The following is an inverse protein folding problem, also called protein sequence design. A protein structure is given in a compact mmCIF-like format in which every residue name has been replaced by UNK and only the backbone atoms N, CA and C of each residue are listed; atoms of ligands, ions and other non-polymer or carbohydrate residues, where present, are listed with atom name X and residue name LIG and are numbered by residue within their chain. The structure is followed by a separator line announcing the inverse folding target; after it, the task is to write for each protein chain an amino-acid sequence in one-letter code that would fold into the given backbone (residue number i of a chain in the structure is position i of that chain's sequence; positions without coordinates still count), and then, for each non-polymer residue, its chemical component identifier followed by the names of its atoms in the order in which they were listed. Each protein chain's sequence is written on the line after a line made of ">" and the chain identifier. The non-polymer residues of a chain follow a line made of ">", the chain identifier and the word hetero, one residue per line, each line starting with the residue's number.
data_IF_156722100254
#
_entry.id   IF_156722100254
#
_cell.length_a   1.000
_cell.length_b   1.000
_cell.length_c   1.000
_cell.angle_alpha   90.00
_cell.angle_beta   90.00
_cell.angle_gamma   90.00
#
_symmetry.space_group_name_H-M   'P 1'
#
loop_
_entity.id
_entity.type
_entity.pdbx_description
1 polymer ?
#
# COMPACT_ATOMS: atom_id res chain seq x y z
N UNK A 1 9.55 3.90 -0.72
CA UNK A 1 9.07 3.60 0.80
C UNK A 1 8.52 2.59 0.10
N UNK A 2 8.17 0.98 0.80
CA UNK A 2 6.84 0.60 0.78
C UNK A 2 5.92 0.35 1.76
N UNK A 3 5.17 0.86 1.36
CA UNK A 3 3.34 0.96 1.97
C UNK A 3 2.41 -0.23 1.84
N UNK A 4 2.30 -0.94 2.83
CA UNK A 4 1.50 -1.73 2.33
C UNK A 4 -0.38 -1.43 2.65
N UNK A 5 -0.97 -1.36 1.97
CA UNK A 5 -2.08 -1.27 1.68
C UNK A 5 -3.24 -2.07 1.58
N UNK A 6 -4.43 -2.14 2.39
CA UNK A 6 -5.62 -2.53 2.50
C UNK A 6 -7.12 -1.80 2.19
N UNK A 7 -8.03 -2.05 1.87
CA UNK A 7 -9.07 -1.54 1.16
C UNK A 7 -10.46 -2.34 1.86
N UNK A 8 -11.09 -1.45 1.61
CA UNK A 8 -12.88 -2.51 2.23
C UNK A 8 -13.17 -3.09 0.91
N UNK A 9 -13.57 -4.67 1.26
CA UNK A 9 -14.12 -4.96 -0.16
C UNK A 9 -15.08 -4.60 -1.45
N UNK A 10 -15.91 -3.56 -0.39
CA UNK A 10 -16.87 -2.56 -1.51
C UNK A 10 -16.30 -1.77 -1.85
N UNK A 11 -14.98 -1.22 -2.03
CA UNK A 11 -14.42 0.25 -2.26
C UNK A 11 -12.82 -0.29 -2.52
N UNK A 12 -12.29 -0.78 -3.24
CA UNK A 12 -11.43 -1.13 -3.98
C UNK A 12 -11.44 -0.33 -5.38
N UNK A 13 -9.66 0.36 -4.88
CA UNK A 13 -9.41 1.67 -5.95
C UNK A 13 -8.82 0.53 -7.22
N UNK A 14 -9.13 1.46 -8.83
CA UNK A 14 -8.48 0.50 -9.54
C UNK A 14 -6.73 0.90 -9.74
N UNK A 15 -6.29 0.41 -10.67
CA UNK A 15 -4.51 0.42 -10.80
C UNK A 15 -4.28 1.85 -11.23
N UNK A 16 -5.38 2.64 -11.91
CA UNK A 16 -5.32 4.17 -12.42
C UNK A 16 -5.49 4.93 -10.90
N UNK A 17 -6.03 4.69 -9.76
CA UNK A 17 -6.63 5.27 -8.81
C UNK A 17 -5.14 4.98 -7.60
N UNK A 18 -4.88 3.52 -7.60
CA UNK A 18 -3.86 3.77 -7.22
C UNK A 18 -2.24 4.40 -7.17
N UNK A 19 -2.18 4.22 -8.47
CA UNK A 19 -0.90 5.20 -9.17
C UNK A 19 -1.00 6.63 -8.87
N UNK A 20 -2.47 7.10 -8.75
CA UNK A 20 -2.41 8.49 -8.70
C UNK A 20 -2.26 8.53 -6.74
N UNK A 21 -2.64 7.51 -6.11
CA UNK A 21 -2.71 7.87 -4.96
C UNK A 21 -0.65 7.53 -4.06
N UNK A 22 -0.42 6.72 -4.78
CA UNK A 22 1.43 6.83 -5.04
C UNK A 22 1.71 8.38 -5.18
N UNK A 23 1.63 8.77 -6.52
CA UNK A 23 2.14 10.32 -6.86
C UNK A 23 1.71 11.30 -5.61
N UNK A 24 0.54 11.17 -4.95
CA UNK A 24 0.40 11.97 -4.17
C UNK A 24 0.94 12.05 -2.80
N UNK A 25 0.58 10.36 -2.72
CA UNK A 25 1.56 10.35 -1.26
C UNK A 25 3.03 10.59 -1.07
N UNK A 26 3.58 10.50 -2.36
CA UNK A 26 5.23 10.76 -2.70
C UNK A 26 5.23 12.06 -2.29
N UNK A 27 4.59 13.24 -3.02
CA UNK A 27 4.47 14.44 -2.98
C UNK A 27 4.37 14.89 -1.39
N UNK A 28 2.77 14.74 -0.80
CA UNK A 28 3.28 14.18 0.90
C UNK A 28 4.58 14.37 1.42
N UNK A 29 5.40 13.11 0.90
CA UNK A 29 6.60 12.93 1.28
C UNK A 29 7.91 13.72 1.38
N UNK A 30 7.65 14.34 0.88
CA UNK A 30 8.61 15.34 0.32
C UNK A 30 9.45 15.56 -1.23
N UNK A 31 8.60 14.38 -2.04
CA UNK A 31 8.70 13.42 -3.49
C UNK A 31 9.52 12.24 -3.10
N UNK A 32 9.69 12.02 -1.82
CA UNK A 32 10.62 10.44 -1.70
C UNK A 32 9.40 9.64 -2.26
N UNK A 33 9.71 8.88 -3.34
CA UNK A 33 8.63 7.97 -4.12
C UNK A 33 8.13 6.92 -2.97
N UNK A 34 6.82 6.82 -3.03
CA UNK A 34 6.05 5.80 -2.13
C UNK A 34 5.62 4.76 -2.95
N UNK A 35 5.63 3.34 -3.34
CA UNK A 35 5.46 2.47 -3.70
C UNK A 35 3.79 1.72 -2.49
N UNK A 36 2.70 1.65 -3.39
CA UNK A 36 1.76 1.10 -2.48
C UNK A 36 1.63 -0.02 -2.94
N UNK A 37 1.48 -1.19 -2.30
CA UNK A 37 1.42 -2.60 -2.63
C UNK A 37 0.19 -3.02 -1.91
N UNK A 38 -0.58 -4.41 -2.42
CA UNK A 38 -1.91 -4.65 -1.63
C UNK A 38 -1.28 -6.24 -1.09
N UNK A 39 -1.36 -6.24 -0.15
CA UNK A 39 -1.04 -8.13 -0.14
C UNK A 39 -1.13 -8.80 -1.50
N UNK A 40 -2.04 -8.99 -2.17
CA UNK A 40 -2.48 -9.51 -3.25
C UNK A 40 -1.17 -9.24 -4.82
N UNK A 41 -0.67 -8.04 -4.38
CA UNK A 41 0.66 -7.98 -5.41
C UNK A 41 2.25 -8.38 -4.83
N UNK A 42 2.26 -9.15 -3.36
CA UNK A 42 3.00 -9.95 -3.01
C UNK A 42 3.49 -10.75 -3.14
N UNK A 43 4.62 -11.40 -3.71
CA UNK A 43 4.97 -12.27 -4.37
C UNK A 43 4.43 -13.05 -3.11
N UNK A 44 4.16 -14.72 -3.49
CA UNK A 44 3.37 -15.79 -2.30
C UNK A 44 4.61 -16.01 -1.19
N UNK A 45 5.75 -16.18 -1.79
CA UNK A 45 7.01 -16.38 -0.87
C UNK A 45 7.64 -16.04 -0.08
N UNK A 46 7.32 -14.47 -0.10
CA UNK A 46 7.39 -13.42 0.77
C UNK A 46 6.17 -12.86 1.89
N UNK A 47 4.74 -13.10 1.31
CA UNK A 47 3.80 -12.20 1.73
C UNK A 47 4.08 -12.37 2.92
N UNK A 48 3.92 -13.83 3.57
CA UNK A 48 3.89 -13.90 5.06
C UNK A 48 4.49 -12.80 5.99
N UNK A 49 5.86 -13.07 5.72
CA UNK A 49 6.97 -12.48 6.03
C UNK A 49 6.50 -11.18 6.21
N UNK A 50 6.23 -10.39 5.21
CA UNK A 50 5.93 -8.69 4.94
C UNK A 50 5.12 -8.62 6.03
N UNK A 51 4.28 -9.69 5.75
CA UNK A 51 2.80 -9.11 7.24
C UNK A 51 3.00 -9.47 8.45
N UNK A 52 4.24 -10.30 8.49
CA UNK A 52 4.99 -10.38 10.07
C UNK A 52 5.40 -9.32 10.66
N UNK A 53 6.57 -8.27 9.57
CA UNK A 53 7.31 -7.27 10.02
C UNK A 53 6.59 -6.39 9.27
N UNK A 54 5.34 -5.99 8.67
CA UNK A 54 4.88 -4.48 8.61
C UNK A 54 4.34 -4.24 10.16
N UNK A 55 4.58 -2.95 9.79
CA UNK A 55 4.22 -2.17 11.01
C UNK A 55 2.94 -1.19 10.80
N UNK A 56 1.78 -1.31 11.77
CA UNK A 56 0.30 -1.00 11.60
C UNK A 56 0.21 0.55 11.81
N UNK A 57 0.54 1.38 10.45
CA UNK A 57 0.63 2.96 10.65
C UNK A 57 -0.81 3.92 10.59
N UNK A 58 -1.72 2.74 10.23
CA UNK A 58 -3.47 3.52 10.47
C UNK A 58 -4.38 1.73 10.43
N UNK A 59 -5.19 2.02 11.13
CA UNK A 59 -6.62 1.08 10.97
C UNK A 59 -7.77 1.75 11.73
N UNK A 60 -8.58 1.33 10.31
CA UNK A 60 -9.67 1.91 10.32
C UNK A 60 -10.88 1.23 11.27
N UNK A 61 -11.55 2.15 12.71
CA UNK A 61 -11.89 1.36 13.93
C UNK A 61 -13.89 0.89 13.18
#
# INVERSE_FOLDING_TARGET
>A
MDVLVEFEPARIPTLFDLAGMEQEFSTLLGGRKADLRTPGDLSRYFRQEVMEEAEVQYEAG
#
